data_IF_653592613915
#
_entry.id   IF_653592613915
#
_cell.length_a   1.000
_cell.length_b   1.000
_cell.length_c   1.000
_cell.angle_alpha   90.00
_cell.angle_beta   90.00
_cell.angle_gamma   90.00
#
_symmetry.space_group_name_H-M   'P 1'
#
loop_
_entity.id
_entity.type
_entity.pdbx_description
1 polymer ?
#
# COMPACT_ATOMS: atom_id res chain seq x y z
N UNK A 1 14.25 27.26 -49.02
CA UNK A 1 13.23 26.43 -48.81
C UNK A 1 13.78 25.78 -47.23
N UNK A 2 12.78 25.92 -45.77
CA UNK A 2 13.63 25.64 -44.48
C UNK A 2 12.93 24.26 -44.30
N UNK A 3 13.05 23.43 -44.02
CA UNK A 3 12.23 22.56 -43.33
C UNK A 3 12.36 22.18 -41.72
N UNK A 4 11.02 22.42 -41.70
CA UNK A 4 11.29 22.85 -40.39
C UNK A 4 10.49 21.13 -39.55
N UNK A 5 11.55 20.63 -38.97
CA UNK A 5 11.23 18.76 -38.29
C UNK A 5 10.17 19.50 -37.41
N UNK A 6 8.68 19.23 -37.20
CA UNK A 6 8.56 19.15 -35.77
C UNK A 6 8.43 17.71 -34.91
N UNK A 7 9.55 17.75 -34.31
CA UNK A 7 9.78 16.57 -33.25
C UNK A 7 8.40 16.38 -32.04
N UNK A 8 7.61 15.43 -32.55
CA UNK A 8 6.32 14.84 -31.87
C UNK A 8 6.73 14.02 -30.90
N UNK A 9 7.21 14.90 -29.42
CA UNK A 9 7.71 14.07 -28.12
C UNK A 9 6.02 13.49 -28.04
N UNK A 10 6.34 12.09 -28.04
CA UNK A 10 5.19 10.98 -28.19
C UNK A 10 5.52 10.55 -25.84
N UNK A 11 4.69 11.74 -25.48
CA UNK A 11 5.05 11.12 -23.75
C UNK A 11 4.04 9.91 -23.86
N UNK A 12 4.63 8.73 -23.34
CA UNK A 12 4.30 7.68 -23.24
C UNK A 12 3.75 7.61 -21.95
N UNK A 13 2.17 8.14 -21.56
CA UNK A 13 1.46 7.95 -20.41
C UNK A 13 1.64 6.76 -19.78
N UNK A 14 2.42 6.32 -18.66
CA UNK A 14 2.57 4.85 -17.95
C UNK A 14 1.52 4.90 -17.06
N UNK A 15 0.35 3.91 -17.84
CA UNK A 15 -0.56 3.47 -16.92
C UNK A 15 0.06 2.62 -15.81
N UNK A 16 -0.22 3.25 -14.70
CA UNK A 16 0.34 3.15 -13.35
C UNK A 16 -1.06 2.30 -13.15
N UNK A 17 -1.06 1.32 -13.53
CA UNK A 17 -2.80 0.76 -12.85
C UNK A 17 -2.85 0.11 -11.56
N UNK A 18 -1.82 0.68 -10.84
CA UNK A 18 -1.21 -0.14 -9.52
C UNK A 18 -0.79 0.66 -8.67
N UNK A 19 -0.96 0.31 -7.08
CA UNK A 19 -0.43 1.02 -5.87
C UNK A 19 -0.19 0.51 -4.88
N UNK A 20 0.48 1.04 -3.78
CA UNK A 20 0.99 0.60 -2.77
C UNK A 20 0.85 1.83 -1.35
N UNK A 21 0.51 1.53 -0.47
CA UNK A 21 0.55 2.56 1.07
C UNK A 21 1.87 3.45 1.12
N UNK A 22 1.59 4.59 1.03
CA UNK A 22 2.91 5.51 0.91
C UNK A 22 2.71 6.24 2.45
N UNK A 23 2.05 6.76 2.62
CA UNK A 23 2.22 7.05 4.08
C UNK A 23 1.08 6.34 5.40
N UNK A 24 1.04 6.88 6.60
CA UNK A 24 -0.06 6.66 7.81
C UNK A 24 -0.19 7.70 8.24
N UNK A 25 -1.29 8.12 8.82
CA UNK A 25 -2.07 8.85 9.93
C UNK A 25 -2.27 7.35 10.95
N UNK A 26 -1.87 8.07 12.05
CA UNK A 26 -1.61 6.62 13.52
C UNK A 26 -2.28 8.02 14.69
N UNK A 27 -3.10 7.92 14.98
CA UNK A 27 -2.98 8.86 16.58
C UNK A 27 -2.90 10.35 16.08
N UNK A 28 -3.69 10.23 15.12
CA UNK A 28 -3.25 11.94 14.18
C UNK A 28 -2.26 12.23 13.73
N UNK A 29 -0.74 11.60 14.33
CA UNK A 29 0.39 11.86 13.99
C UNK A 29 0.95 10.81 12.39
N UNK A 30 1.41 12.15 11.25
CA UNK A 30 1.60 11.43 9.92
C UNK A 30 3.13 10.59 9.89
N UNK A 31 3.16 9.46 9.23
CA UNK A 31 4.20 9.26 9.04
C UNK A 31 4.22 8.19 7.50
N UNK A 32 5.29 9.04 7.04
CA UNK A 32 6.23 8.80 5.89
C UNK A 32 6.41 7.42 5.47
N UNK A 33 6.08 6.75 4.53
CA UNK A 33 5.99 4.85 4.12
C UNK A 33 7.19 5.46 3.53
N UNK A 34 7.84 4.17 3.25
CA UNK A 34 8.89 3.54 2.25
C UNK A 34 8.26 3.99 0.82
N UNK A 35 9.62 4.12 0.09
CA UNK A 35 9.19 4.66 -1.23
C UNK A 35 10.05 3.71 -2.15
N UNK A 36 8.76 2.76 -2.84
CA UNK A 36 9.77 1.57 -2.92
C UNK A 36 10.29 2.12 -4.68
N UNK A 37 9.84 2.89 -5.44
CA UNK A 37 10.69 3.23 -6.80
C UNK A 37 12.08 4.25 -6.46
N UNK A 38 11.81 5.07 -5.45
CA UNK A 38 12.88 5.20 -5.19
C UNK A 38 13.64 5.51 -3.83
N UNK A 39 13.81 5.10 -3.48
CA UNK A 39 14.10 4.07 -1.87
C UNK A 39 15.42 5.22 -1.50
N UNK A 40 14.75 6.04 0.02
CA UNK A 40 15.79 6.99 0.65
C UNK A 40 17.24 6.05 1.21
N UNK A 41 18.47 6.47 1.40
CA UNK A 41 19.35 5.43 2.02
C UNK A 41 19.52 6.17 3.47
N UNK A 42 18.56 7.20 3.60
CA UNK A 42 18.26 7.59 5.17
C UNK A 42 17.16 7.08 5.56
N UNK A 43 16.13 6.41 5.24
CA UNK A 43 14.68 6.15 5.42
C UNK A 43 14.64 5.39 7.02
N UNK A 44 13.93 6.30 7.91
CA UNK A 44 14.17 6.18 9.06
C UNK A 44 12.73 5.66 9.36
N UNK A 45 11.66 5.41 8.44
CA UNK A 45 10.12 5.17 9.05
C UNK A 45 9.98 3.71 9.04
N UNK A 46 8.64 3.69 9.34
CA UNK A 46 7.94 3.07 10.10
C UNK A 46 7.45 1.49 9.43
N UNK A 47 7.40 1.39 7.79
CA UNK A 47 6.92 0.73 6.78
C UNK A 47 8.11 0.02 6.63
N UNK A 48 7.84 -1.46 6.60
CA UNK A 48 9.01 -2.12 5.69
C UNK A 48 8.63 -1.89 3.94
N UNK A 49 9.95 -2.19 3.33
CA UNK A 49 10.43 -2.19 1.95
C UNK A 49 9.20 -2.56 1.13
N UNK A 50 9.09 -1.98 0.56
CA UNK A 50 8.21 -2.93 -0.64
C UNK A 50 9.11 -2.38 -1.96
N UNK A 51 8.85 -3.24 -3.34
CA UNK A 51 9.54 -2.67 -4.33
C UNK A 51 9.27 -1.70 -5.94
N UNK A 52 8.08 -2.30 -5.92
CA UNK A 52 7.18 -1.25 -6.89
C UNK A 52 5.84 -1.41 -6.18
N UNK A 53 5.36 -1.46 -7.72
CA UNK A 53 3.13 -1.32 -7.08
C UNK A 53 2.87 -2.74 -7.93
N UNK A 54 3.39 -3.49 -8.23
CA UNK A 54 3.32 -4.79 -9.02
C UNK A 54 2.76 -5.95 -7.86
N UNK A 55 1.53 -6.52 -8.14
CA UNK A 55 0.69 -7.17 -7.46
C UNK A 55 2.16 -8.36 -6.93
N UNK A 56 1.78 -8.45 -5.94
CA UNK A 56 2.68 -10.07 -5.17
C UNK A 56 2.37 -11.24 -6.13
N UNK A 57 3.05 -12.00 -6.99
CA UNK A 57 2.29 -13.34 -6.99
C UNK A 57 2.59 -13.63 -5.51
N UNK A 58 1.67 -15.03 -5.22
CA UNK A 58 1.48 -14.79 -3.70
C UNK A 58 2.36 -16.56 -3.40
N UNK A 59 3.68 -16.28 -3.39
CA UNK A 59 4.61 -16.83 -2.30
C UNK A 59 4.58 -16.58 -1.00
N UNK A 60 4.85 -17.00 0.37
CA UNK A 60 4.76 -16.86 1.26
C UNK A 60 5.50 -15.53 2.03
N UNK A 61 7.06 -15.10 1.11
CA UNK A 61 7.57 -14.03 1.60
C UNK A 61 6.84 -12.56 0.83
N UNK A 62 6.61 -12.52 -0.14
CA UNK A 62 5.70 -11.73 -1.03
C UNK A 62 4.32 -11.29 -0.45
N UNK A 63 4.16 -12.34 0.10
CA UNK A 63 2.36 -12.07 0.45
C UNK A 63 2.51 -11.20 1.90
N UNK A 64 3.25 -11.17 2.18
CA UNK A 64 3.47 -11.17 3.47
C UNK A 64 3.61 -9.50 4.21
N UNK A 65 4.96 -9.35 3.51
CA UNK A 65 5.20 -7.93 3.59
C UNK A 65 5.79 -7.60 1.86
N UNK A 66 5.51 -7.95 0.98
CA UNK A 66 5.85 -7.86 -0.28
C UNK A 66 7.39 -7.94 -0.18
N UNK A 67 8.31 -9.15 0.24
CA UNK A 67 9.13 -9.15 0.60
C UNK A 67 10.21 -8.15 1.40
N UNK A 68 9.72 -7.40 2.04
CA UNK A 68 10.04 -6.62 3.44
C UNK A 68 10.58 -7.19 4.24
N UNK A 69 11.44 -6.62 5.04
CA UNK A 69 12.23 -8.02 6.47
C UNK A 69 11.83 -7.25 7.37
N UNK A 70 12.24 -5.80 7.83
CA UNK A 70 12.07 -5.03 8.72
C UNK A 70 12.47 -3.39 8.86
N UNK A 71 12.01 -2.48 9.57
CA UNK A 71 11.94 -1.03 9.05
C UNK A 71 12.96 -0.95 10.45
N UNK A 72 13.31 0.49 9.91
CA UNK A 72 13.96 1.35 11.34
C UNK A 72 13.32 1.97 12.66
N UNK A 73 12.07 2.29 12.08
CA UNK A 73 11.02 2.89 13.04
C UNK A 73 10.36 1.99 13.78
N UNK A 74 9.42 2.72 14.31
CA UNK A 74 7.92 2.38 15.24
C UNK A 74 7.38 3.41 15.55
N UNK A 75 5.54 2.97 15.14
CA UNK A 75 5.11 3.92 15.92
C UNK A 75 4.01 3.86 16.74
N UNK A 76 4.34 4.25 18.63
CA UNK A 76 3.49 4.17 19.75
C UNK A 76 1.87 4.48 19.39
N UNK A 77 1.13 3.28 19.30
CA UNK A 77 -0.48 3.35 19.15
C UNK A 77 -0.72 3.29 19.89
N UNK A 78 -1.67 3.16 20.86
CA UNK A 78 -3.11 3.28 21.65
C UNK A 78 -3.99 2.11 21.88
N UNK A 79 -4.32 1.31 22.20
CA UNK A 79 -5.56 0.38 21.96
C UNK A 79 -6.68 1.08 21.81
N UNK A 80 -7.51 1.16 20.64
CA UNK A 80 -8.60 1.34 20.14
C UNK A 80 -8.60 2.89 19.34
N UNK A 81 -7.40 3.27 19.04
CA UNK A 81 -7.14 4.40 18.42
C UNK A 81 -7.15 3.93 16.96
N UNK A 82 -7.61 4.64 16.04
CA UNK A 82 -7.55 4.65 14.61
C UNK A 82 -6.05 4.35 13.58
N UNK A 83 -6.52 4.07 12.91
CA UNK A 83 -4.98 3.95 12.03
C UNK A 83 -5.67 4.08 10.72
N UNK A 84 -4.95 4.94 9.56
CA UNK A 84 -5.13 4.76 8.52
C UNK A 84 -4.40 4.81 8.11
N UNK A 85 -3.91 4.06 6.62
CA UNK A 85 -3.28 3.85 5.84
C UNK A 85 -3.38 4.54 4.63
N UNK A 86 -2.88 5.72 3.86
CA UNK A 86 -3.25 6.03 2.78
C UNK A 86 -2.22 5.53 1.49
N UNK A 87 -2.77 5.58 0.48
CA UNK A 87 -2.54 4.87 -0.77
C UNK A 87 -2.37 6.46 -1.55
N UNK A 88 -1.45 6.40 -2.58
CA UNK A 88 -1.28 7.62 -3.42
C UNK A 88 -1.71 7.02 -4.87
N UNK A 89 -2.00 5.67 -5.04
CA UNK A 89 -2.53 5.23 -6.03
C UNK A 89 -3.35 4.02 -5.86
N UNK A 90 -4.41 4.01 -6.95
CA UNK A 90 -5.50 2.83 -6.40
C UNK A 90 -6.05 2.95 -7.60
N UNK A 91 -6.24 1.73 -8.28
CA UNK A 91 -7.12 1.48 -9.71
C UNK A 91 -8.16 0.70 -9.95
N UNK A 92 -7.86 -0.06 -9.21
CA UNK A 92 -8.84 -1.80 -9.08
C UNK A 92 -9.79 -1.34 -8.58
N UNK A 93 -10.80 -1.84 -9.28
CA UNK A 93 -12.54 -2.12 -8.55
C UNK A 93 -13.15 -3.19 -9.74
N UNK A 94 -13.46 -4.31 -9.00
CA UNK A 94 -13.77 -5.08 -7.06
C UNK A 94 -12.53 -5.04 -6.82
N UNK A 95 -12.46 -4.10 -5.11
CA UNK A 95 -11.04 -4.93 -4.45
C UNK A 95 -11.87 -5.15 -3.29
N UNK A 96 -11.20 -6.20 -2.30
CA UNK A 96 -11.27 -6.29 -1.05
C UNK A 96 -9.86 -6.13 -0.11
N UNK A 97 -10.39 -5.16 1.14
CA UNK A 97 -8.76 -5.47 2.19
C UNK A 97 -8.95 -6.38 3.18
N UNK A 98 -7.75 -6.43 3.74
CA UNK A 98 -7.58 -7.02 5.41
C UNK A 98 -6.72 -6.44 5.70
N UNK A 99 -6.95 -6.05 7.31
CA UNK A 99 -5.63 -5.80 7.69
C UNK A 99 -5.23 -6.80 8.72
N UNK A 100 -4.33 -7.19 8.58
CA UNK A 100 -3.60 -7.69 9.87
C UNK A 100 -3.02 -7.26 11.35
N UNK A 101 -2.58 -7.80 12.12
CA UNK A 101 -1.76 -7.94 13.03
C UNK A 101 -0.57 -8.86 13.76
N UNK A 102 0.76 -8.72 13.96
CA UNK A 102 0.90 -9.92 14.18
C UNK A 102 1.87 -9.73 15.65
N UNK A 103 1.98 -10.47 16.75
CA UNK A 103 2.78 -10.21 17.79
C UNK A 103 3.99 -10.74 17.79
N UNK A 104 5.00 -9.50 18.30
CA UNK A 104 6.35 -9.03 18.27
C UNK A 104 6.74 -9.33 19.88
N UNK A 105 7.61 -10.68 19.95
CA UNK A 105 8.30 -10.58 21.32
C UNK A 105 9.28 -9.96 21.63
N UNK A 106 10.17 -9.09 20.81
CA UNK A 106 11.04 -8.18 20.29
C UNK A 106 11.02 -7.06 18.64
N UNK A 107 11.64 -6.17 19.12
CA UNK A 107 12.35 -5.76 18.01
C UNK A 107 13.51 -5.26 17.49
N UNK A 108 14.09 -5.41 16.12
CA UNK A 108 12.98 -5.46 14.85
C UNK A 108 12.18 -6.94 15.30
N UNK A 109 11.02 -7.19 14.26
CA UNK A 109 9.83 -7.92 14.35
C UNK A 109 10.13 -9.13 13.30
N UNK A 110 10.52 -10.41 13.91
CA UNK A 110 10.22 -11.57 13.20
C UNK A 110 8.72 -11.51 12.71
N UNK A 111 8.25 -11.39 11.44
CA UNK A 111 6.72 -11.94 11.53
C UNK A 111 6.61 -13.13 10.14
N UNK A 112 7.79 -14.33 10.47
CA UNK A 112 7.12 -15.47 9.45
C UNK A 112 6.44 -16.55 9.85
N UNK A 113 6.57 -16.32 11.68
CA UNK A 113 5.19 -17.62 11.80
C UNK A 113 3.53 -17.22 11.26
N UNK A 114 2.91 -17.74 12.03
CA UNK A 114 1.61 -18.40 11.94
C UNK A 114 0.39 -17.40 12.90
N UNK A 115 1.00 -16.49 13.75
CA UNK A 115 0.45 -15.54 14.65
C UNK A 115 -0.46 -14.39 14.10
N UNK A 116 -0.12 -14.68 12.43
CA UNK A 116 -1.68 -13.29 12.41
C UNK A 116 -2.68 -13.16 12.67
N UNK A 117 -3.12 -12.70 12.97
CA UNK A 117 -4.59 -12.16 13.33
C UNK A 117 -5.34 -10.80 12.60
N UNK A 118 -6.41 -10.96 12.30
CA UNK A 118 -7.20 -10.00 11.15
C UNK A 118 -8.02 -9.44 12.16
N UNK A 119 -7.78 -7.76 12.04
CA UNK A 119 -8.38 -6.92 12.97
C UNK A 119 -9.21 -6.09 11.82
N UNK A 120 -9.35 -5.86 11.06
CA UNK A 120 -10.61 -5.90 9.97
C UNK A 120 -10.39 -6.30 8.23
N UNK A 121 -11.58 -6.17 7.85
CA UNK A 121 -11.80 -6.21 6.57
C UNK A 121 -12.76 -5.72 5.38
N UNK A 122 -12.57 -5.52 4.54
CA UNK A 122 -13.73 -4.75 3.66
C UNK A 122 -14.07 -5.87 2.09
N UNK A 123 -15.47 -6.21 2.08
CA UNK A 123 -15.79 -7.03 0.98
C UNK A 123 -16.82 -6.15 0.23
N UNK A 124 -17.47 -6.67 -0.58
CA UNK A 124 -18.68 -6.12 -1.72
C UNK A 124 -19.71 -5.73 -0.21
N UNK A 125 -20.18 -4.93 -0.76
CA UNK A 125 -21.46 -3.97 0.45
C UNK A 125 -22.84 -3.86 -0.69
N UNK A 126 -22.75 -3.98 -2.09
CA UNK A 126 -23.48 -4.16 -2.59
C UNK A 126 -24.30 -5.44 -3.05
N UNK A 127 -25.74 -5.59 -3.47
CA UNK A 127 -26.30 -6.59 -3.48
C UNK A 127 -26.43 -7.15 -4.97
N UNK A 128 -26.33 -6.24 -6.13
CA UNK A 128 -26.26 -6.59 -7.31
C UNK A 128 -24.80 -7.24 -8.32
N UNK A 129 -24.93 -7.84 -8.87
CA UNK A 129 -23.62 -9.05 -9.63
C UNK A 129 -23.50 -7.47 -10.33
N UNK A 130 -22.20 -7.19 -10.76
CA UNK A 130 -21.17 -6.81 -11.46
C UNK A 130 -21.18 -5.25 -11.16
N UNK A 131 -21.81 -4.84 -10.34
CA UNK A 131 -21.79 -3.70 -9.19
C UNK A 131 -20.42 -3.09 -8.99
N UNK A 132 -19.74 -2.50 -9.76
CA UNK A 132 -18.46 -2.16 -9.29
C UNK A 132 -18.26 -1.09 -8.28
N UNK A 133 -19.48 -0.05 -8.23
CA UNK A 133 -19.27 0.68 -6.91
C UNK A 133 -19.52 0.80 -5.77
N UNK A 134 -20.17 -0.59 -5.39
CA UNK A 134 -20.23 -1.41 -4.15
C UNK A 134 -19.12 -1.93 -3.45
N UNK A 135 -17.93 -1.41 -3.82
CA UNK A 135 -16.57 -1.97 -3.57
C UNK A 135 -16.01 -1.61 -2.51
N UNK A 136 -14.50 -2.06 -1.12
CA UNK A 136 -13.71 -0.78 -0.86
C UNK A 136 -12.98 -0.39 -1.71
N UNK A 137 -12.57 -0.67 -3.05
CA UNK A 137 -12.01 -0.03 -3.94
C UNK A 137 -12.37 1.26 -3.73
N UNK A 138 -13.59 1.29 -4.83
CA UNK A 138 -14.25 3.06 -4.70
C UNK A 138 -14.08 3.58 -3.65
N UNK A 139 -14.01 3.56 -2.36
CA UNK A 139 -13.83 4.14 -1.75
C UNK A 139 -12.23 4.26 -1.37
N UNK A 140 -11.40 3.59 -1.70
CA UNK A 140 -9.84 3.91 -1.75
C UNK A 140 -9.31 4.84 -3.09
N UNK A 141 -10.17 4.83 -4.10
CA UNK A 141 -10.00 5.66 -5.45
C UNK A 141 -10.68 7.09 -5.04
N UNK A 142 -11.34 7.51 -4.13
CA UNK A 142 -12.18 8.88 -4.01
C UNK A 142 -11.51 9.51 -2.89
N UNK A 143 -10.38 8.91 -2.29
CA UNK A 143 -10.07 9.90 -0.97
C UNK A 143 -8.52 10.61 -1.22
N UNK A 144 -8.21 10.42 -2.56
CA UNK A 144 -6.63 10.87 -2.96
C UNK A 144 -6.76 12.64 -3.29
#
# INVERSE_FOLDING_TARGET
MKTTLLSLTAFAASVAAHGAVTSYVIDGVAYPGYQGFSPSPNYAGIQMQWPDYNPSTATASTARCNGGTSAPGVATVRPGSSIRALWAQWTHDPSTYAVYLYPCSSFPCSVTGANWFKIDEGGPFGTTAGDQASWPGAVITKTG
#
